data_IF_353098652156
#
_entry.id   IF_353098652156
#
_cell.length_a   1.000
_cell.length_b   1.000
_cell.length_c   1.000
_cell.angle_alpha   90.00
_cell.angle_beta   90.00
_cell.angle_gamma   90.00
#
_symmetry.space_group_name_H-M   'P 1'
#
loop_
_entity.id
_entity.type
_entity.pdbx_description
1 polymer ?
#
# COMPACT_ATOMS: atom_id res chain seq x y z
N UNK A 1 29.59 52.01 21.66
CA UNK A 1 28.41 52.17 21.31
C UNK A 1 27.61 51.11 20.24
N UNK A 2 28.59 51.30 19.18
CA UNK A 2 28.65 51.03 17.57
C UNK A 2 28.31 49.13 18.31
N UNK A 3 29.47 49.09 18.55
CA UNK A 3 29.29 47.27 19.12
C UNK A 3 27.89 46.65 19.49
N UNK A 4 27.42 47.09 20.71
CA UNK A 4 26.26 47.01 21.33
C UNK A 4 25.06 47.12 20.14
N UNK A 5 24.81 48.23 19.38
CA UNK A 5 23.83 47.56 18.44
C UNK A 5 24.34 46.76 17.31
N UNK A 6 25.41 45.92 17.20
CA UNK A 6 26.07 44.86 16.08
C UNK A 6 25.36 44.21 16.83
N UNK A 7 25.21 43.94 17.89
CA UNK A 7 25.34 42.15 19.10
C UNK A 7 23.45 42.20 18.82
N UNK A 8 22.52 43.56 18.99
CA UNK A 8 21.09 43.59 18.89
C UNK A 8 20.89 42.57 17.35
N UNK A 9 21.05 43.57 16.70
CA UNK A 9 20.91 43.25 14.98
C UNK A 9 21.40 41.56 14.95
N UNK A 10 22.59 41.18 15.04
CA UNK A 10 22.98 39.81 14.79
C UNK A 10 21.66 38.96 15.62
N UNK A 11 21.25 39.32 16.93
CA UNK A 11 19.90 38.64 17.76
C UNK A 11 18.73 38.23 16.74
N UNK A 12 18.32 39.36 16.25
CA UNK A 12 17.27 39.83 15.61
C UNK A 12 17.57 38.49 14.19
N UNK A 13 18.87 38.83 13.52
CA UNK A 13 18.69 38.10 12.52
C UNK A 13 18.69 36.52 12.70
N UNK A 14 19.31 36.32 13.52
CA UNK A 14 19.27 34.38 14.25
C UNK A 14 18.16 34.09 14.31
N UNK A 15 17.22 35.23 15.35
CA UNK A 15 16.28 34.65 15.26
C UNK A 15 15.00 34.61 13.92
N UNK A 16 15.15 35.75 13.47
CA UNK A 16 14.53 35.85 11.83
C UNK A 16 14.61 34.53 10.95
N UNK A 17 16.35 34.16 11.25
CA UNK A 17 16.58 32.63 10.42
C UNK A 17 16.01 31.30 10.91
N UNK A 18 15.58 31.32 12.22
CA UNK A 18 14.96 30.30 13.17
C UNK A 18 13.66 30.44 12.37
N UNK A 19 12.60 31.33 12.26
CA UNK A 19 11.53 31.48 12.14
C UNK A 19 11.83 31.08 10.28
N UNK A 20 12.20 31.75 9.69
CA UNK A 20 12.53 31.72 8.74
C UNK A 20 12.91 30.04 7.86
N UNK A 21 13.69 29.32 8.64
CA UNK A 21 13.87 28.21 8.45
C UNK A 21 12.45 27.01 8.96
N UNK A 22 11.90 27.25 10.00
CA UNK A 22 10.43 26.62 10.44
C UNK A 22 9.28 27.00 9.54
N UNK A 23 9.22 28.20 8.59
CA UNK A 23 8.22 28.45 7.73
C UNK A 23 8.07 27.44 6.85
N UNK A 24 7.16 27.10 6.26
CA UNK A 24 6.76 26.49 4.91
C UNK A 24 7.32 27.21 3.30
N UNK A 25 7.83 26.68 2.74
CA UNK A 25 7.49 25.31 1.99
C UNK A 25 8.27 23.95 2.79
N UNK A 26 9.63 24.24 3.04
CA UNK A 26 10.75 23.08 3.21
C UNK A 26 10.68 22.03 4.16
N UNK A 27 9.81 22.33 5.12
CA UNK A 27 9.13 21.14 6.08
C UNK A 27 7.79 19.97 5.19
N UNK A 28 6.82 21.00 4.87
CA UNK A 28 6.19 20.13 3.72
C UNK A 28 6.47 19.27 3.07
N UNK A 29 7.73 19.15 2.43
CA UNK A 29 8.14 18.50 1.32
C UNK A 29 8.62 17.17 1.79
N UNK A 30 9.36 17.22 2.87
CA UNK A 30 10.11 16.32 3.57
C UNK A 30 9.38 15.30 4.33
N UNK A 31 7.68 15.05 4.46
CA UNK A 31 6.28 14.75 5.27
C UNK A 31 5.94 13.96 4.02
N UNK A 32 6.04 14.44 2.80
CA UNK A 32 5.32 13.97 1.42
C UNK A 32 5.42 12.68 1.05
N UNK A 33 7.12 12.57 1.19
CA UNK A 33 7.55 11.20 0.81
C UNK A 33 7.16 10.15 1.26
N UNK A 34 6.79 10.03 2.75
CA UNK A 34 6.80 8.86 3.88
C UNK A 34 5.26 8.87 4.22
N UNK A 35 4.38 9.20 3.59
CA UNK A 35 2.88 8.90 3.87
C UNK A 35 2.10 7.89 2.66
N UNK A 36 2.38 6.60 2.61
CA UNK A 36 1.86 6.32 1.67
C UNK A 36 0.42 6.45 2.03
N UNK A 37 -0.76 7.47 1.28
CA UNK A 37 -1.96 7.71 1.67
C UNK A 37 -2.71 6.64 0.60
N UNK A 38 -3.77 5.93 1.25
CA UNK A 38 -4.34 5.22 0.45
C UNK A 38 -5.33 6.21 -0.76
N UNK A 39 -5.48 5.79 -1.64
CA UNK A 39 -5.91 6.29 -2.83
C UNK A 39 -7.47 5.79 -3.15
N UNK A 40 -7.78 4.67 -2.73
CA UNK A 40 -9.07 3.52 -3.26
C UNK A 40 -9.36 2.97 -2.02
N UNK A 41 -10.42 2.57 -1.08
CA UNK A 41 -10.74 2.12 -0.88
C UNK A 41 -12.02 1.01 -1.46
N UNK A 42 -11.76 -0.38 -1.42
CA UNK A 42 -12.75 -1.21 -1.31
C UNK A 42 -13.37 -2.26 -1.06
N UNK A 43 -14.37 -2.82 -1.01
CA UNK A 43 -15.35 -3.57 -0.33
C UNK A 43 -16.45 -4.70 -0.93
N UNK A 44 -16.02 -6.13 -0.46
CA UNK A 44 -17.03 -7.18 -1.45
C UNK A 44 -16.79 -7.32 -2.69
N UNK A 45 -15.05 -7.48 -2.63
CA UNK A 45 -14.74 -7.44 -3.68
C UNK A 45 -15.02 -8.80 -4.70
N UNK A 46 -15.57 -8.68 -5.89
CA UNK A 46 -15.17 -9.88 -7.09
C UNK A 46 -14.86 -10.02 -7.99
N UNK A 47 -14.07 -9.93 -8.72
CA UNK A 47 -13.10 -9.70 -9.88
C UNK A 47 -12.96 -11.09 -10.66
N UNK A 48 -12.73 -11.06 -12.12
CA UNK A 48 -12.86 -12.64 -12.51
C UNK A 48 -11.97 -12.37 -13.95
N UNK A 49 -11.06 -13.17 -14.19
CA UNK A 49 -10.15 -13.45 -15.21
C UNK A 49 -10.78 -13.86 -16.45
N UNK A 50 -11.37 -13.25 -17.64
CA UNK A 50 -11.77 -13.40 -18.53
C UNK A 50 -10.87 -13.98 -19.86
N UNK A 51 -10.91 -15.27 -20.40
CA UNK A 51 -10.64 -15.45 -21.80
C UNK A 51 -11.25 -15.88 -22.74
N UNK A 52 -11.40 -17.27 -23.12
CA UNK A 52 -12.51 -17.38 -23.76
C UNK A 52 -13.64 -18.01 -22.91
N UNK A 53 -13.02 -18.01 -21.70
CA UNK A 53 -14.42 -18.54 -20.61
C UNK A 53 -14.11 -18.03 -18.98
N UNK A 54 -14.41 -17.95 -18.46
CA UNK A 54 -14.00 -17.60 -16.68
C UNK A 54 -13.06 -18.39 -16.49
N UNK A 55 -11.77 -18.29 -16.54
CA UNK A 55 -10.43 -18.36 -15.74
C UNK A 55 -9.89 -18.82 -14.64
N UNK A 56 -10.57 -17.60 -13.98
CA UNK A 56 -10.24 -17.19 -12.85
C UNK A 56 -11.18 -16.61 -12.11
N UNK A 57 -11.27 -16.37 -10.67
CA UNK A 57 -12.54 -15.23 -9.84
C UNK A 57 -11.60 -15.22 -8.50
N UNK A 58 -11.26 -13.86 -8.18
CA UNK A 58 -10.92 -13.59 -7.58
C UNK A 58 -11.85 -12.80 -6.39
N UNK A 59 -11.49 -12.98 -4.84
CA UNK A 59 -12.74 -12.35 -4.18
C UNK A 59 -11.79 -12.12 -2.69
N UNK A 60 -12.36 -11.36 -2.13
CA UNK A 60 -11.96 -10.42 -0.53
C UNK A 60 -12.99 -9.31 -0.60
N UNK A 61 -12.69 -9.10 0.88
CA UNK A 61 -14.19 -8.69 1.85
C UNK A 61 -13.88 -7.20 1.73
N UNK A 62 -12.35 -6.52 1.84
CA UNK A 62 -11.95 -5.65 1.96
C UNK A 62 -10.55 -5.35 0.74
N UNK A 63 -10.73 -4.48 0.13
CA UNK A 63 -9.42 -4.08 -0.29
C UNK A 63 -8.90 -2.15 -0.39
N UNK A 64 -7.66 -2.08 -0.05
CA UNK A 64 -6.88 -0.74 -0.04
C UNK A 64 -6.06 -0.58 -1.32
N UNK A 65 -5.89 0.14 -1.82
CA UNK A 65 -4.99 0.64 -2.81
C UNK A 65 -4.10 1.97 -2.97
N UNK A 66 -3.22 1.45 -2.53
CA UNK A 66 -1.94 2.85 -2.05
C UNK A 66 -1.35 2.94 -4.10
N UNK A 67 -0.24 3.92 -3.57
CA UNK A 67 0.62 4.32 -4.97
C UNK A 67 1.37 3.61 -5.67
N UNK A 68 1.82 2.25 -4.86
CA UNK A 68 3.10 1.47 -4.70
C UNK A 68 2.25 -0.40 -4.81
N UNK A 69 1.09 -0.45 -3.95
CA UNK A 69 0.67 -1.63 -3.70
C UNK A 69 -0.81 -1.52 -3.38
N UNK A 70 -1.45 -2.77 -3.70
CA UNK A 70 -2.53 -3.20 -3.00
C UNK A 70 -2.56 -4.21 -2.24
N UNK A 71 -3.80 -4.18 -0.97
CA UNK A 71 -3.52 -4.75 0.18
C UNK A 71 -4.94 -5.37 0.16
N UNK A 72 -5.23 -6.76 0.50
CA UNK A 72 -6.81 -7.04 0.43
C UNK A 72 -7.00 -8.04 1.63
N UNK A 73 -8.04 -8.19 2.44
CA UNK A 73 -8.10 -9.07 3.44
C UNK A 73 -9.50 -9.99 2.74
N UNK A 74 -9.41 -11.21 3.63
CA UNK A 74 -9.71 -13.01 3.68
C UNK A 74 -9.76 -13.13 2.44
N UNK A 75 -8.57 -12.65 1.46
CA UNK A 75 -8.54 -13.41 0.05
C UNK A 75 -8.38 -14.29 -0.34
N UNK A 76 -9.42 -14.96 -1.65
CA UNK A 76 -9.98 -16.32 -2.15
C UNK A 76 -9.42 -15.93 -3.13
N UNK A 77 -8.84 -16.81 -4.45
CA UNK A 77 -8.55 -16.81 -5.65
C UNK A 77 -8.97 -18.35 -5.95
N UNK A 78 -9.89 -18.12 -7.15
CA UNK A 78 -10.54 -19.74 -7.67
C UNK A 78 -10.10 -19.53 -9.13
N UNK A 79 -8.92 -20.43 -9.41
CA UNK A 79 -8.70 -20.90 -11.01
C UNK A 79 -9.14 -22.63 -11.00
N UNK A 80 -9.54 -22.02 -12.73
CA UNK A 80 -10.89 -22.60 -13.02
C UNK A 80 -10.04 -23.17 -14.43
N UNK A 81 -9.27 -24.24 -14.40
CA UNK A 81 -8.63 -24.74 -15.94
C UNK A 81 -9.15 -25.96 -16.31
N UNK A 82 -9.32 -26.58 -17.50
CA UNK A 82 -10.02 -27.43 -18.35
C UNK A 82 -9.29 -28.44 -17.36
N UNK A 83 -8.13 -28.73 -16.53
CA UNK A 83 -7.71 -30.08 -16.46
C UNK A 83 -7.89 -30.13 -14.43
N UNK A 84 -7.53 -28.74 -14.01
CA UNK A 84 -7.55 -28.67 -12.44
C UNK A 84 -8.14 -27.49 -12.23
N UNK A 85 -8.56 -27.75 -11.06
CA UNK A 85 -9.42 -26.19 -10.16
C UNK A 85 -8.36 -26.49 -9.08
N UNK A 86 -8.42 -25.05 -8.55
CA UNK A 86 -6.80 -24.72 -7.90
C UNK A 86 -7.76 -23.82 -6.73
N UNK A 87 -7.87 -23.65 -5.88
CA UNK A 87 -8.17 -22.36 -4.79
C UNK A 87 -7.32 -22.34 -3.80
N UNK A 88 -6.47 -20.83 -3.99
CA UNK A 88 -5.88 -19.98 -2.44
C UNK A 88 -6.76 -19.87 -1.85
N UNK A 89 -6.41 -19.60 -1.03
CA UNK A 89 -7.20 -18.74 0.59
C UNK A 89 -6.38 -17.97 1.21
N UNK A 90 -6.03 -17.04 2.14
CA UNK A 90 -5.53 -16.09 2.83
C UNK A 90 -6.01 -14.86 3.59
N UNK A 91 -5.66 -14.93 4.89
CA UNK A 91 -6.21 -13.81 5.84
C UNK A 91 -5.65 -12.43 5.18
N UNK A 92 -4.68 -12.14 4.89
CA UNK A 92 -4.40 -10.59 3.76
C UNK A 92 -3.25 -11.27 2.46
N UNK A 93 -3.57 -10.77 1.27
CA UNK A 93 -2.87 -10.47 0.18
C UNK A 93 -2.27 -9.23 0.00
N UNK A 94 -1.21 -8.95 -0.45
CA UNK A 94 -0.77 -7.80 -0.92
C UNK A 94 -0.28 -8.06 -2.43
N UNK A 95 -0.29 -7.39 -3.21
CA UNK A 95 -0.23 -7.21 -4.34
C UNK A 95 0.64 -5.93 -5.07
N UNK A 96 2.05 -5.97 -5.09
CA UNK A 96 3.15 -5.38 -5.62
C UNK A 96 3.34 -5.15 -7.18
N UNK A 97 2.98 -4.75 -8.38
CA UNK A 97 3.52 -5.08 -9.21
C UNK A 97 3.16 -6.24 -9.76
N UNK A 98 3.78 -7.14 -9.97
CA UNK A 98 3.60 -8.40 -10.53
C UNK A 98 3.88 -9.51 -9.69
N UNK A 99 4.00 -9.27 -8.40
CA UNK A 99 4.10 -10.27 -7.23
C UNK A 99 2.73 -10.03 -6.08
N UNK A 100 1.76 -11.01 -5.95
CA UNK A 100 1.35 -11.20 -4.72
C UNK A 100 1.50 -12.39 -3.61
N UNK A 101 1.73 -11.36 -2.76
CA UNK A 101 2.01 -12.00 -1.29
C UNK A 101 0.73 -12.33 -0.34
N UNK A 102 0.92 -13.41 -0.32
CA UNK A 102 -0.38 -14.13 0.83
C UNK A 102 0.58 -13.93 2.56
N UNK A 103 -0.63 -13.78 2.78
CA UNK A 103 -0.09 -13.86 4.65
C UNK A 103 -0.85 -14.28 5.54
N UNK A 104 -0.48 -14.83 6.31
CA UNK A 104 -1.52 -15.51 7.33
C UNK A 104 -2.19 -16.53 6.99
N UNK A 105 -2.17 -17.70 7.65
CA UNK A 105 -3.12 -18.64 7.50
C UNK A 105 -3.08 -18.97 5.68
N UNK A 106 -2.23 -19.02 4.77
CA UNK A 106 -2.03 -19.19 3.40
C UNK A 106 -2.55 -20.53 3.60
N UNK A 107 -3.53 -20.55 2.63
CA UNK A 107 -3.79 -22.47 2.27
C UNK A 107 -4.33 -22.85 0.78
N UNK A 108 -3.63 -23.64 0.12
CA UNK A 108 -4.15 -23.92 -1.23
C UNK A 108 -4.21 -25.26 -1.14
N UNK A 109 -4.94 -26.08 -1.97
CA UNK A 109 -6.18 -26.61 -2.43
C UNK A 109 -5.73 -26.83 -4.17
N UNK A 110 -5.84 -28.27 -4.86
CA UNK A 110 -6.33 -28.49 -5.84
C UNK A 110 -7.22 -29.70 -6.05
N UNK A 111 -8.18 -30.08 -6.85
CA UNK A 111 -8.78 -30.80 -7.31
C UNK A 111 -8.32 -32.48 -7.44
N UNK A 112 -6.70 -32.27 -7.64
CA UNK A 112 -5.75 -33.61 -7.31
C UNK A 112 -5.44 -34.11 -6.46
N UNK A 113 -6.34 -33.50 -4.96
CA UNK A 113 -5.51 -33.73 -3.56
C UNK A 113 -4.56 -33.16 -2.99
N UNK A 114 -4.05 -32.34 -3.76
CA UNK A 114 -2.39 -31.31 -3.11
C UNK A 114 -3.52 -30.32 -2.36
N UNK A 115 -3.10 -30.28 -1.01
CA UNK A 115 -2.92 -29.02 -0.20
C UNK A 115 -2.19 -29.07 0.93
N UNK A 116 -1.77 -27.57 1.01
CA UNK A 116 -0.65 -27.33 1.93
C UNK A 116 -0.75 -25.94 1.87
N UNK A 117 -0.18 -25.87 3.41
CA UNK A 117 -0.49 -24.72 4.20
C UNK A 117 0.92 -24.05 4.36
#
# INVERSE_FOLDING_TARGET
>A
MVIKIFYVAIAIFCVAMVFLSVQTPYFSDMFKDDLSIANMEMRKIVDYQIGERVDAKFTADNGTRYKDRDEFKNFKAEEISADLNHTLVSKTATRAGELIKFNGDAHYVNSSGFDYT
#
